data_IF_705091958610
#
_entry.id   IF_705091958610
#
_cell.length_a   1.000
_cell.length_b   1.000
_cell.length_c   1.000
_cell.angle_alpha   90.00
_cell.angle_beta   90.00
_cell.angle_gamma   90.00
#
_symmetry.space_group_name_H-M   'P 1'
#
loop_
_entity.id
_entity.type
_entity.pdbx_description
1 polymer ?
#
# COMPACT_ATOMS: atom_id res chain seq x y z
N UNK A 1 5.94 -2.54 -6.43
CA UNK A 1 4.97 -2.10 -5.45
C UNK A 1 3.30 -1.98 -6.21
N UNK A 2 2.67 -1.39 -5.33
CA UNK A 2 1.43 -1.10 -5.82
C UNK A 2 0.59 0.10 -5.19
N UNK A 3 0.22 0.90 -5.61
CA UNK A 3 -0.27 1.84 -5.12
C UNK A 3 -2.35 1.47 -4.74
N UNK A 4 -2.73 2.16 -3.85
CA UNK A 4 -4.09 1.81 -3.03
C UNK A 4 -4.13 3.37 -2.75
N UNK A 5 -4.94 3.98 -3.77
CA UNK A 5 -6.27 4.85 -3.52
C UNK A 5 -7.53 4.54 -3.47
N UNK A 6 -8.17 5.73 -2.69
CA UNK A 6 -9.91 5.37 -2.22
C UNK A 6 -9.87 6.55 -2.19
N UNK A 7 -11.15 7.42 -3.78
CA UNK A 7 -11.80 8.82 -4.24
C UNK A 7 -10.54 9.01 -5.20
N UNK A 8 -11.95 9.96 -5.82
CA UNK A 8 -11.70 10.75 -7.01
C UNK A 8 -10.70 12.20 -6.38
N UNK A 9 -9.33 12.24 -6.30
CA UNK A 9 -8.45 13.00 -5.70
C UNK A 9 -7.50 13.33 -4.42
N UNK A 10 -6.51 11.99 -5.09
CA UNK A 10 -5.99 10.90 -4.15
C UNK A 10 -4.88 11.99 -3.61
N UNK A 11 -4.30 12.66 -2.92
CA UNK A 11 -3.21 13.54 -1.77
C UNK A 11 -2.25 12.40 -1.55
N UNK A 12 -0.88 12.24 -2.65
CA UNK A 12 0.11 11.21 -2.44
C UNK A 12 1.47 11.70 -1.23
N UNK A 13 1.31 11.33 0.00
CA UNK A 13 2.69 10.66 0.92
C UNK A 13 3.50 9.94 0.34
N UNK A 14 4.52 10.25 0.33
CA UNK A 14 5.36 9.19 0.72
C UNK A 14 6.08 8.85 1.92
N UNK A 15 6.08 7.66 1.96
CA UNK A 15 6.47 7.50 3.36
C UNK A 15 7.85 7.21 3.42
N UNK A 16 8.87 8.31 3.73
CA UNK A 16 10.32 9.01 3.89
C UNK A 16 11.34 7.77 5.00
N UNK A 17 10.13 6.94 6.44
CA UNK A 17 10.76 6.21 6.69
C UNK A 17 10.80 4.87 6.63
N UNK A 18 9.89 4.39 5.61
CA UNK A 18 9.72 3.13 5.46
C UNK A 18 10.48 3.22 3.81
N UNK A 19 11.18 3.34 3.34
CA UNK A 19 11.89 3.78 2.16
C UNK A 19 12.66 2.41 1.91
N UNK A 20 12.72 1.39 0.97
CA UNK A 20 13.57 0.50 0.69
C UNK A 20 14.87 0.60 0.09
N UNK A 21 14.78 2.12 -0.19
CA UNK A 21 16.26 2.15 -0.79
C UNK A 21 17.61 2.76 0.45
N UNK A 22 16.94 2.66 1.42
CA UNK A 22 17.40 2.84 2.84
C UNK A 22 17.56 1.70 4.06
N UNK A 23 16.94 0.55 3.32
CA UNK A 23 17.40 -0.44 3.71
C UNK A 23 16.05 -1.32 4.72
N UNK A 24 15.20 -0.53 4.55
CA UNK A 24 13.24 -0.66 5.48
C UNK A 24 12.87 -1.49 4.29
N UNK A 25 11.45 -2.38 5.06
CA UNK A 25 10.87 -3.30 4.25
C UNK A 25 9.68 -2.63 3.50
N UNK A 26 9.59 -1.32 3.61
CA UNK A 26 8.61 -0.74 3.24
C UNK A 26 7.12 -0.98 3.09
N UNK A 27 6.94 -1.82 4.19
CA UNK A 27 5.79 -2.29 4.26
C UNK A 27 4.74 -2.00 5.49
N UNK A 28 5.57 -1.22 6.44
CA UNK A 28 4.79 -0.13 7.65
C UNK A 28 3.45 0.35 7.46
N UNK A 29 2.47 0.10 8.42
CA UNK A 29 1.05 0.60 8.20
C UNK A 29 0.90 1.49 9.75
N UNK A 30 2.12 1.63 10.09
CA UNK A 30 1.37 2.82 10.84
C UNK A 30 0.69 4.03 10.99
N UNK A 31 1.11 4.76 9.92
CA UNK A 31 0.41 6.23 9.48
C UNK A 31 -0.89 5.60 8.81
N UNK A 32 -0.90 4.61 7.98
CA UNK A 32 -2.52 4.18 7.48
C UNK A 32 -3.08 3.89 8.68
N UNK A 33 -2.70 3.16 9.64
CA UNK A 33 -4.15 3.25 10.47
C UNK A 33 -4.48 4.38 11.45
N UNK A 34 -3.45 5.49 11.72
CA UNK A 34 -3.66 6.67 12.05
C UNK A 34 -4.67 7.61 10.93
N UNK A 35 -4.40 7.24 9.45
CA UNK A 35 -5.05 7.92 8.72
C UNK A 35 -6.71 7.27 8.73
N UNK A 36 -6.76 6.11 8.51
CA UNK A 36 -8.26 5.49 9.18
C UNK A 36 -8.82 5.39 10.35
N UNK A 37 -7.98 5.78 11.70
CA UNK A 37 -8.78 6.37 12.87
C UNK A 37 -9.27 7.31 12.76
N UNK A 38 -8.75 8.02 11.88
CA UNK A 38 -8.47 9.68 11.79
C UNK A 38 -9.82 9.83 11.54
N UNK A 39 -10.67 8.81 10.79
CA UNK A 39 -11.22 9.18 9.08
C UNK A 39 -11.23 9.98 7.77
N UNK A 40 -9.33 10.08 8.03
CA UNK A 40 -8.86 11.08 6.68
C UNK A 40 -9.34 10.01 5.40
N UNK A 41 -10.38 10.39 4.22
CA UNK A 41 -10.18 9.95 3.01
C UNK A 41 -9.38 11.33 1.93
N UNK A 42 -9.83 10.29 0.83
CA UNK A 42 -9.14 10.97 -0.41
C UNK A 42 -7.65 10.85 -0.62
N UNK A 43 -6.65 10.06 0.24
CA UNK A 43 -5.73 9.85 -0.03
C UNK A 43 -5.33 8.89 -0.80
N UNK A 44 -3.73 8.87 -0.98
CA UNK A 44 -3.09 7.83 -2.03
C UNK A 44 -1.88 7.53 -1.11
N UNK A 45 -1.62 6.60 -1.14
CA UNK A 45 -0.64 5.72 -0.25
C UNK A 45 0.55 4.97 -1.79
N UNK A 46 1.80 5.90 -1.88
CA UNK A 46 2.61 5.24 -2.80
C UNK A 46 2.71 4.07 -3.10
N UNK A 47 3.09 3.36 -1.45
CA UNK A 47 4.21 2.24 -1.88
C UNK A 47 3.80 1.51 -0.48
N UNK A 48 3.33 0.22 -0.57
CA UNK A 48 3.15 -0.64 0.55
C UNK A 48 4.14 -1.92 -0.65
N UNK A 49 4.70 -2.92 0.19
CA UNK A 49 5.90 -3.37 -0.79
C UNK A 49 4.89 -4.80 0.17
N UNK A 50 4.46 -5.66 -0.22
CA UNK A 50 3.65 -6.58 -0.04
C UNK A 50 3.33 -7.60 -1.61
N UNK A 51 4.09 -8.92 -1.75
CA UNK A 51 3.72 -9.47 -2.86
C UNK A 51 2.84 -10.20 -2.70
N UNK A 52 2.15 -10.64 -1.12
CA UNK A 52 1.31 -11.46 -1.37
C UNK A 52 -0.12 -10.94 -1.65
N UNK A 53 -0.51 -9.78 -1.01
CA UNK A 53 -1.67 -8.56 -1.80
C UNK A 53 -1.55 -8.40 -3.05
N UNK A 54 -0.37 -8.39 -3.95
CA UNK A 54 -0.03 -8.31 -5.19
C UNK A 54 -0.31 -9.19 -6.38
N UNK A 55 -0.58 -10.24 -5.94
CA UNK A 55 -0.60 -11.75 -6.70
C UNK A 55 -2.52 -11.60 -6.22
N UNK A 56 -3.07 -11.48 -5.10
CA UNK A 56 -4.33 -11.51 -4.79
C UNK A 56 -5.01 -10.40 -5.43
N UNK A 57 -4.41 -8.72 -5.78
CA UNK A 57 -5.05 -8.02 -6.92
C UNK A 57 -4.65 -8.69 -8.51
N UNK A 58 -3.87 -9.26 -9.00
CA UNK A 58 -3.87 -9.61 -10.32
C UNK A 58 -4.47 -10.65 -10.53
N UNK A 59 -5.00 -11.92 -9.38
CA UNK A 59 -6.25 -13.01 -9.94
C UNK A 59 -7.59 -12.43 -9.64
N UNK A 60 -7.37 -11.20 -8.67
CA UNK A 60 -8.96 -10.83 -8.76
C UNK A 60 -9.36 -9.99 -10.26
N UNK A 61 -8.12 -8.88 -10.67
CA UNK A 61 -8.81 -8.28 -11.50
C UNK A 61 -9.07 -7.06 -11.52
N UNK A 62 -8.66 -5.89 -12.17
CA UNK A 62 -9.18 -4.51 -12.39
C UNK A 62 -10.70 -4.66 -12.35
N UNK A 63 -10.71 -3.52 -11.67
CA UNK A 63 -12.12 -3.24 -11.16
C UNK A 63 -12.82 -4.25 -9.97
N UNK A 64 -12.08 -5.43 -9.74
CA UNK A 64 -12.78 -6.38 -8.24
C UNK A 64 -12.47 -5.55 -7.51
N UNK A 65 -13.97 -6.14 -6.50
CA UNK A 65 -14.14 -6.02 -5.30
C UNK A 65 -13.81 -6.16 -3.96
N UNK A 66 -12.07 -6.70 -3.32
CA UNK A 66 -12.07 -8.16 -2.54
C UNK A 66 -11.61 -7.54 -0.90
N UNK A 67 -12.24 -8.83 -0.27
CA UNK A 67 -11.24 -8.16 0.70
C UNK A 67 -9.81 -8.23 1.49
N UNK A 68 -9.18 -7.59 1.52
CA UNK A 68 -7.53 -7.89 1.56
C UNK A 68 -6.89 -7.37 2.77
N UNK A 69 -6.15 -8.03 2.80
CA UNK A 69 -5.19 -7.93 4.23
C UNK A 69 -3.41 -7.59 3.61
N UNK A 70 -3.18 -6.13 3.84
CA UNK A 70 -1.68 -6.29 3.39
C UNK A 70 -1.16 -5.06 3.96
N UNK A 71 0.24 -5.12 4.01
CA UNK A 71 1.26 -4.22 4.66
C UNK A 71 1.59 -4.79 6.29
N UNK A 72 2.36 -4.35 6.55
CA UNK A 72 2.96 -5.03 7.95
C UNK A 72 3.24 -6.60 8.44
N UNK A 73 4.05 -7.12 7.31
CA UNK A 73 4.18 -8.73 7.11
C UNK A 73 5.49 -9.18 7.27
N UNK A 74 6.49 -7.83 6.89
CA UNK A 74 7.70 -8.55 7.02
C UNK A 74 8.24 -8.01 8.10
N UNK A 75 8.08 -7.91 9.30
CA UNK A 75 8.43 -8.11 10.50
C UNK A 75 7.82 -7.55 11.52
N UNK A 76 8.14 -7.79 12.86
CA UNK A 76 7.32 -7.46 14.22
C UNK A 76 7.09 -5.71 14.23
N UNK A 77 8.21 -4.96 13.66
CA UNK A 77 8.41 -3.75 13.82
C UNK A 77 7.84 -2.67 12.77
N UNK A 78 7.24 -3.84 11.12
CA UNK A 78 5.89 -2.82 10.59
C UNK A 78 4.64 -2.16 10.96
N UNK A 79 4.24 -2.58 12.38
CA UNK A 79 2.90 -2.26 12.18
C UNK A 79 2.10 -3.58 11.82
N UNK A 80 0.78 -3.82 12.43
CA UNK A 80 -0.33 -4.02 11.85
C UNK A 80 -0.87 -4.37 10.58
N UNK A 81 -0.89 -5.72 9.98
CA UNK A 81 -1.44 -5.04 8.51
C UNK A 81 -2.74 -5.03 8.70
N UNK A 82 -3.28 -4.13 7.50
CA UNK A 82 -4.62 -3.64 7.39
C UNK A 82 -5.25 -4.58 6.69
N UNK A 83 -6.46 -4.62 7.33
CA UNK A 83 -7.63 -5.48 6.72
C UNK A 83 -9.00 -4.83 6.40
N UNK A 84 -8.80 -4.70 5.00
CA UNK A 84 -9.77 -3.76 4.39
C UNK A 84 -10.39 -4.16 3.13
N UNK A 85 -11.54 -3.94 2.61
CA UNK A 85 -12.85 -4.06 1.22
C UNK A 85 -12.13 -3.44 0.46
N UNK A 86 -11.33 -3.53 -0.33
CA UNK A 86 -10.72 -2.50 -1.65
C UNK A 86 -11.10 -3.02 -2.97
N UNK A 87 -10.92 -1.80 -3.71
CA UNK A 87 -11.15 -1.87 -5.48
C UNK A 87 -10.07 -1.70 -5.62
N UNK A 88 -9.67 -3.09 -7.12
CA UNK A 88 -8.44 -3.47 -7.32
C UNK A 88 -8.40 -2.18 -8.94
N UNK A 89 -7.86 -0.95 -8.50
CA UNK A 89 -7.51 0.30 -9.63
C UNK A 89 -7.28 -0.19 -10.97
N UNK A 90 -5.83 -0.49 -10.97
CA UNK A 90 -4.97 -0.75 -11.60
C UNK A 90 -4.24 -2.35 -11.50
N UNK A 91 -3.24 -3.09 -12.19
CA UNK A 91 -2.79 -3.92 -12.01
C UNK A 91 -1.29 -3.91 -13.19
N UNK A 92 -0.50 -3.53 -12.90
CA UNK A 92 1.13 -3.61 -13.37
C UNK A 92 1.91 -5.05 -13.74
N UNK A 93 2.34 -5.26 -14.45
CA UNK A 93 3.28 -7.11 -14.69
C UNK A 93 4.87 -6.55 -13.95
N UNK A 94 5.21 -5.24 -13.83
CA UNK A 94 6.40 -4.95 -13.50
C UNK A 94 6.09 -3.11 -12.66
N UNK A 95 6.80 -2.92 -11.96
CA UNK A 95 6.48 -1.15 -11.05
C UNK A 95 7.96 -1.16 -10.69
N UNK A 96 8.57 0.09 -10.95
CA UNK A 96 9.91 0.52 -10.67
C UNK A 96 9.92 1.73 -9.47
N UNK A 97 10.54 1.92 -8.71
CA UNK A 97 11.07 2.70 -7.70
C UNK A 97 12.45 3.11 -7.72
N UNK A 98 12.30 4.00 -8.06
CA UNK A 98 14.45 4.68 -8.00
C UNK A 98 14.30 5.61 -7.06
N UNK A 99 15.67 5.56 -6.84
CA UNK A 99 16.22 6.50 -5.41
C UNK A 99 17.36 7.40 -5.46
N UNK A 100 16.94 8.31 -5.40
CA UNK A 100 18.04 9.71 -5.95
C UNK A 100 18.99 9.17 -7.14
N UNK A 101 19.98 10.29 -7.67
CA UNK A 101 20.74 10.10 -8.52
C UNK A 101 21.51 8.82 -8.06
#
# INVERSE_FOLDING_TARGET
>A
AFGLARGLGAVYKPQVWENPGGGAAGDGTYVQHRLIERGIDNIGIATIWDPIAVTFCHAAGEGAVIDLRFGGKSGPLGGEPIDARVTVMKTLAEGWQSFGP
#
